data_IF_643662837331
#
_entry.id   IF_643662837331
#
_cell.length_a   1.000
_cell.length_b   1.000
_cell.length_c   1.000
_cell.angle_alpha   90.00
_cell.angle_beta   90.00
_cell.angle_gamma   90.00
#
_symmetry.space_group_name_H-M   'P 1'
#
loop_
_entity.id
_entity.type
_entity.pdbx_description
1 polymer ?
#
# COMPACT_ATOMS: atom_id res chain seq x y z
N UNK A 1 6.46 -22.40 -19.72
CA UNK A 1 6.10 -21.53 -18.85
C UNK A 1 5.19 -20.18 -20.14
N UNK A 2 3.79 -19.24 -19.59
CA UNK A 2 3.15 -18.51 -19.87
C UNK A 2 4.40 -17.35 -19.80
N UNK A 3 4.30 -16.44 -21.15
CA UNK A 3 5.54 -15.56 -20.48
C UNK A 3 4.92 -14.18 -19.58
N UNK A 4 3.71 -13.98 -19.50
CA UNK A 4 3.37 -13.06 -18.25
C UNK A 4 3.37 -13.80 -16.61
N UNK A 5 3.45 -15.55 -16.59
CA UNK A 5 3.99 -16.17 -15.77
C UNK A 5 5.37 -15.71 -15.60
N UNK A 6 6.23 -15.81 -16.52
CA UNK A 6 7.67 -15.69 -16.24
C UNK A 6 8.06 -14.30 -15.83
N UNK A 7 7.56 -12.99 -16.24
CA UNK A 7 7.56 -12.00 -16.17
C UNK A 7 7.59 -11.73 -14.55
N UNK A 8 6.18 -11.72 -14.09
CA UNK A 8 5.66 -12.08 -12.68
C UNK A 8 6.70 -12.80 -11.93
N UNK A 9 7.46 -13.60 -11.72
CA UNK A 9 8.25 -14.74 -11.18
C UNK A 9 9.46 -13.77 -11.01
N UNK A 10 10.21 -13.01 -12.16
CA UNK A 10 10.98 -12.19 -12.29
C UNK A 10 11.45 -10.83 -11.49
N UNK A 11 10.10 -10.07 -11.76
CA UNK A 11 9.97 -9.21 -10.98
C UNK A 11 9.74 -9.39 -8.90
N UNK A 12 8.85 -10.12 -9.18
CA UNK A 12 8.15 -10.78 -8.03
C UNK A 12 9.75 -10.64 -6.89
N UNK A 13 10.64 -11.84 -8.07
CA UNK A 13 12.35 -12.07 -6.85
C UNK A 13 12.68 -11.16 -6.87
N UNK A 14 12.87 -10.39 -7.50
CA UNK A 14 13.77 -8.74 -7.57
C UNK A 14 13.23 -8.55 -6.70
N UNK A 15 12.03 -8.42 -6.61
CA UNK A 15 11.50 -6.98 -5.55
C UNK A 15 11.32 -7.98 -4.29
N UNK A 16 11.57 -9.41 -3.47
CA UNK A 16 11.77 -9.82 -2.47
C UNK A 16 12.93 -9.72 -2.17
N UNK A 17 13.96 -10.00 -3.04
CA UNK A 17 15.73 -9.48 -2.72
C UNK A 17 15.68 -7.74 -1.67
N UNK A 18 14.90 -7.45 -2.74
CA UNK A 18 14.83 -6.04 -2.41
C UNK A 18 14.30 -5.67 -1.13
N UNK A 19 13.25 -6.30 -0.82
CA UNK A 19 13.08 -6.31 0.12
C UNK A 19 13.68 -6.96 1.86
N UNK A 20 14.62 -8.26 1.73
CA UNK A 20 14.54 -9.07 2.45
C UNK A 20 15.91 -8.58 3.16
N UNK A 21 16.86 -6.99 3.05
CA UNK A 21 17.29 -6.13 3.87
C UNK A 21 16.36 -5.03 4.57
N UNK A 22 14.90 -4.99 4.15
CA UNK A 22 14.02 -4.26 5.09
C UNK A 22 13.51 -5.46 5.86
N UNK A 23 13.21 -6.92 5.59
CA UNK A 23 12.65 -7.59 6.62
C UNK A 23 13.22 -7.64 8.17
N UNK A 24 15.07 -7.52 7.85
CA UNK A 24 15.93 -8.22 9.10
C UNK A 24 15.67 -6.78 9.70
N UNK A 25 15.56 -5.48 9.46
CA UNK A 25 15.32 -4.25 9.54
C UNK A 25 14.18 -3.67 10.32
N UNK A 26 12.78 -4.72 9.70
CA UNK A 26 11.64 -4.54 10.38
C UNK A 26 11.46 -5.20 11.59
N UNK A 27 11.98 -6.36 11.54
CA UNK A 27 12.26 -7.33 13.38
C UNK A 27 13.17 -6.52 14.26
N UNK A 28 14.25 -5.57 13.79
CA UNK A 28 15.02 -4.44 15.03
C UNK A 28 13.84 -3.41 15.22
N UNK A 29 13.43 -2.58 14.36
CA UNK A 29 12.44 -1.22 14.47
C UNK A 29 11.43 -2.01 13.45
N UNK A 30 9.91 -1.91 13.75
CA UNK A 30 8.88 -2.61 13.57
C UNK A 30 7.94 -1.44 13.24
N UNK A 31 7.99 -0.54 13.73
CA UNK A 31 6.80 0.96 14.01
C UNK A 31 8.11 1.60 12.70
N UNK A 32 8.71 1.64 12.04
CA UNK A 32 9.27 2.26 11.12
C UNK A 32 7.85 2.33 10.27
N UNK A 33 7.66 3.45 9.53
CA UNK A 33 6.93 3.21 8.29
C UNK A 33 7.29 3.71 7.34
N UNK A 34 8.69 3.86 7.40
CA UNK A 34 9.19 3.55 5.19
C UNK A 34 9.15 2.04 5.57
N UNK A 35 9.39 1.50 6.75
CA UNK A 35 9.68 -0.35 5.82
C UNK A 35 8.19 -1.13 5.91
N UNK A 36 7.60 -0.27 6.93
CA UNK A 36 5.89 -0.73 6.70
C UNK A 36 5.14 -0.28 5.40
N UNK A 37 5.65 1.00 4.99
CA UNK A 37 4.87 1.56 3.55
C UNK A 37 5.92 0.37 2.18
N UNK A 38 7.35 0.22 2.54
CA UNK A 38 7.87 -1.01 1.42
C UNK A 38 7.40 -2.66 1.48
N UNK A 39 7.05 -3.07 2.70
CA UNK A 39 6.63 -4.02 2.40
C UNK A 39 5.02 -4.40 2.23
N UNK A 40 4.50 -3.33 3.16
CA UNK A 40 2.76 -3.38 2.12
C UNK A 40 2.79 -3.31 0.42
N UNK A 41 3.54 -2.22 -0.23
CA UNK A 41 3.85 -2.07 -1.80
C UNK A 41 3.94 -3.53 -2.27
N UNK A 42 4.93 -4.15 -1.88
CA UNK A 42 5.79 -5.20 -2.20
C UNK A 42 4.27 -6.33 -2.18
N UNK A 43 3.64 -6.80 -0.99
CA UNK A 43 2.43 -7.87 -0.80
C UNK A 43 1.29 -7.19 -1.44
N UNK A 44 1.00 -5.70 -1.82
CA UNK A 44 0.14 -5.19 -2.52
C UNK A 44 0.20 -5.74 -4.21
N UNK A 45 1.24 -5.01 -4.32
CA UNK A 45 1.18 -5.61 -6.23
C UNK A 45 1.32 -7.00 -6.10
N UNK A 46 2.13 -7.93 -5.71
CA UNK A 46 1.48 -9.22 -5.22
C UNK A 46 0.54 -9.60 -5.72
N UNK A 47 -0.36 -9.71 -4.31
CA UNK A 47 -1.95 -9.71 -4.28
C UNK A 47 -2.50 -9.77 -5.65
N UNK A 48 -2.11 -8.73 -6.21
CA UNK A 48 -3.03 -8.08 -7.32
C UNK A 48 -2.53 -8.38 -8.61
N UNK A 49 -1.70 -9.14 -8.75
CA UNK A 49 -0.83 -9.96 -9.94
C UNK A 49 -0.95 -11.67 -9.94
N UNK A 50 -1.23 -11.71 -8.63
CA UNK A 50 -2.10 -13.25 -8.52
C UNK A 50 -3.35 -13.48 -8.64
N UNK A 51 -3.76 -12.20 -8.27
CA UNK A 51 -5.73 -12.53 -8.57
C UNK A 51 -5.90 -12.18 -10.63
N UNK A 52 -4.99 -11.71 -11.30
CA UNK A 52 -5.02 -11.60 -12.88
C UNK A 52 -4.42 -13.04 -13.33
N UNK A 53 -3.03 -14.00 -12.38
CA UNK A 53 -2.38 -15.13 -13.13
C UNK A 53 -3.64 -16.08 -12.52
N UNK A 54 -4.47 -16.12 -11.93
CA UNK A 54 -5.54 -17.04 -11.00
C UNK A 54 -4.84 -17.78 -10.13
N UNK A 55 -3.52 -17.42 -9.07
CA UNK A 55 -3.03 -18.22 -8.16
C UNK A 55 -3.56 -17.80 -6.85
N UNK A 56 -4.93 -18.52 -6.68
CA UNK A 56 -5.61 -18.25 -5.72
C UNK A 56 -4.86 -18.27 -4.48
N UNK A 57 -4.27 -19.35 -3.77
CA UNK A 57 -3.31 -19.86 -2.70
C UNK A 57 -2.41 -18.29 -2.33
N UNK A 58 -1.85 -18.00 -3.06
CA UNK A 58 -1.07 -17.08 -2.98
C UNK A 58 -1.71 -15.66 -2.73
N UNK A 59 -2.63 -15.23 -3.88
CA UNK A 59 -3.47 -14.49 -3.36
C UNK A 59 -3.79 -14.46 -1.65
N UNK A 60 -4.24 -15.28 -1.41
CA UNK A 60 -5.20 -15.22 -0.25
C UNK A 60 -4.03 -15.20 1.11
N UNK A 61 -2.93 -16.16 0.41
CA UNK A 61 -1.88 -15.10 1.74
C UNK A 61 -1.58 -13.78 1.97
N UNK A 62 -1.24 -12.89 0.57
CA UNK A 62 -0.68 -12.23 0.26
C UNK A 62 -1.88 -11.11 0.65
N UNK A 63 -3.05 -11.08 0.32
CA UNK A 63 -3.96 -10.42 1.00
C UNK A 63 -4.41 -10.25 2.82
N UNK A 64 -4.13 -11.58 3.10
CA UNK A 64 -4.08 -11.62 4.69
C UNK A 64 -2.74 -10.93 4.89
N UNK A 65 -1.88 -10.77 4.32
CA UNK A 65 -0.60 -10.14 5.05
C UNK A 65 -1.06 -8.43 4.45
N UNK A 66 -1.34 -8.03 3.27
CA UNK A 66 -1.67 -6.49 3.17
C UNK A 66 -3.14 -5.86 4.55
N UNK A 67 -4.30 -7.28 4.65
CA UNK A 67 -4.89 -6.48 5.14
C UNK A 67 -4.26 -5.91 6.88
N UNK A 68 -3.28 -7.17 7.46
CA UNK A 68 -2.65 -6.94 8.45
C UNK A 68 -1.53 -5.98 8.44
N UNK A 69 -0.76 -5.08 7.07
CA UNK A 69 -0.10 -4.54 7.30
C UNK A 69 -0.59 -2.66 7.03
N UNK A 70 -2.23 -2.82 6.61
CA UNK A 70 -2.87 -1.87 6.30
C UNK A 70 -3.28 -0.99 7.68
N UNK A 71 -3.50 -2.35 8.83
CA UNK A 71 -3.94 -1.70 10.20
C UNK A 71 -2.76 -1.10 10.61
N UNK A 72 -1.26 -1.14 10.54
CA UNK A 72 -0.22 -0.85 11.15
C UNK A 72 -0.08 0.78 10.43
N UNK A 73 -0.89 0.74 8.94
CA UNK A 73 -0.19 2.44 8.52
C UNK A 73 -1.89 2.81 9.19
N UNK A 74 -2.62 2.44 9.56
CA UNK A 74 -3.83 2.71 10.08
C UNK A 74 -3.14 3.11 11.51
N UNK A 75 -1.92 2.93 12.13
CA UNK A 75 -1.90 3.32 13.50
C UNK A 75 -2.01 2.14 14.47
N UNK A 76 -2.52 1.32 14.19
CA UNK A 76 -2.02 -0.03 15.18
C UNK A 76 -1.00 -0.45 15.64
N UNK A 77 -0.64 -0.44 16.49
CA UNK A 77 0.93 -0.66 17.55
C UNK A 77 1.06 -1.83 16.42
N UNK A 78 2.78 -1.98 16.19
CA UNK A 78 3.22 -3.53 15.74
C UNK A 78 3.76 -4.12 17.12
N UNK A 79 3.03 -5.51 17.01
CA UNK A 79 4.04 -6.45 18.11
C UNK A 79 4.23 -6.98 17.87
N UNK A 80 5.35 -8.07 18.30
CA UNK A 80 6.71 -8.74 18.14
C UNK A 80 5.92 -10.29 17.38
N UNK A 81 5.16 -10.69 17.67
CA UNK A 81 3.82 -11.86 17.05
C UNK A 81 3.67 -11.34 15.63
N UNK A 82 3.08 -10.19 15.26
CA UNK A 82 2.91 -9.93 13.84
C UNK A 82 4.36 -9.93 13.59
N UNK A 83 5.50 -9.45 13.61
CA UNK A 83 6.20 -9.23 12.80
C UNK A 83 6.80 -10.75 12.67
N UNK A 84 6.69 -11.47 13.50
CA UNK A 84 7.07 -12.84 13.00
C UNK A 84 6.25 -13.93 12.54
N UNK A 85 4.64 -13.78 12.64
CA UNK A 85 3.81 -13.97 11.79
C UNK A 85 3.88 -13.10 10.03
N UNK A 86 4.47 -11.85 9.81
CA UNK A 86 4.93 -11.26 8.42
C UNK A 86 5.93 -11.93 7.97
N UNK A 87 7.16 -12.40 8.36
CA UNK A 87 8.19 -13.09 8.38
C UNK A 87 8.15 -13.81 7.66
N UNK A 88 7.49 -14.81 8.76
CA UNK A 88 6.86 -16.88 8.07
C UNK A 88 6.00 -16.30 6.91
N UNK A 89 4.88 -15.92 6.49
CA UNK A 89 4.21 -15.79 5.19
C UNK A 89 4.75 -14.95 4.15
N UNK A 90 5.93 -14.65 3.94
CA UNK A 90 7.04 -13.91 2.91
C UNK A 90 7.99 -15.20 2.90
N UNK A 91 8.04 -15.83 3.64
CA UNK A 91 8.79 -17.33 3.57
C UNK A 91 8.17 -17.60 3.02
N UNK A 92 7.10 -18.15 3.33
CA UNK A 92 5.59 -18.87 2.63
C UNK A 92 5.36 -18.40 1.04
N UNK A 93 5.14 -16.98 1.30
CA UNK A 93 5.63 -16.76 -0.47
C UNK A 93 6.36 -17.21 -1.52
N UNK A 94 8.07 -17.16 -0.74
CA UNK A 94 8.77 -17.66 -1.70
C UNK A 94 8.80 -19.06 -1.76
N UNK A 95 8.34 -19.67 -0.83
CA UNK A 95 8.48 -20.99 -1.12
C UNK A 95 7.30 -21.22 -1.99
N UNK A 96 6.58 -21.13 -2.15
CA UNK A 96 5.23 -20.76 -3.21
C UNK A 96 5.22 -20.51 -4.23
N UNK A 97 6.52 -19.63 -4.63
CA UNK A 97 6.76 -18.88 -5.91
C UNK A 97 8.29 -19.97 -6.64
N UNK A 98 9.15 -20.10 -5.53
CA UNK A 98 9.96 -21.39 -5.91
C UNK A 98 9.23 -22.86 -6.63
N UNK A 99 8.17 -23.26 -5.94
CA UNK A 99 7.54 -24.60 -6.76
C UNK A 99 6.45 -24.22 -8.46
N UNK A 100 6.12 -22.81 -7.72
CA UNK A 100 5.40 -22.28 -9.21
C UNK A 100 6.51 -22.21 -10.39
N UNK A 101 7.98 -21.64 -10.42
CA UNK A 101 8.93 -21.79 -10.85
C UNK A 101 9.47 -23.04 -11.20
N UNK A 102 9.49 -23.83 -10.32
CA UNK A 102 9.78 -25.38 -10.73
C UNK A 102 8.80 -25.99 -11.61
N UNK A 103 7.38 -26.32 -11.40
CA UNK A 103 6.06 -26.88 -11.72
C UNK A 103 5.61 -26.50 -13.05
N UNK A 104 5.47 -24.92 -13.32
CA UNK A 104 4.13 -24.06 -13.67
C UNK A 104 3.00 -24.15 -13.29
N UNK A 105 3.16 -24.58 -11.97
CA UNK A 105 1.40 -24.77 -11.27
C UNK A 105 1.68 -24.53 -9.81
N UNK A 106 0.49 -23.93 -9.64
CA UNK A 106 0.52 -23.70 -7.57
C UNK A 106 0.95 -24.60 -7.10
N UNK A 107 1.82 -24.81 -6.03
CA UNK A 107 1.52 -25.82 -5.31
C UNK A 107 0.53 -26.32 -4.53
N UNK A 108 -0.31 -27.51 -3.71
CA UNK A 108 -1.10 -27.85 -3.29
C UNK A 108 -0.50 -27.43 -2.11
N UNK A 109 -2.00 -26.53 -1.26
CA UNK A 109 -1.79 -26.18 -0.08
C UNK A 109 -3.09 -25.35 0.18
N UNK A 110 -3.03 -24.95 1.47
CA UNK A 110 -3.81 -23.82 1.59
C UNK A 110 -3.66 -22.76 2.46
N UNK A 111 -2.31 -22.59 3.23
CA UNK A 111 -1.87 -21.85 4.48
C UNK A 111 -2.62 -21.01 5.08
N UNK A 112 -3.65 -22.08 6.03
CA UNK A 112 -4.67 -21.77 6.94
C UNK A 112 -3.60 -21.95 8.55
N UNK A 113 -2.91 -22.25 8.17
CA UNK A 113 -1.64 -21.99 9.52
C UNK A 113 -1.09 -20.75 9.76
N UNK A 114 -1.01 -19.64 8.69
CA UNK A 114 -0.21 -18.31 8.91
C UNK A 114 -1.42 -17.62 8.40
N UNK A 115 -2.69 -17.58 7.50
CA UNK A 115 -3.82 -16.72 7.43
C UNK A 115 -4.71 -16.32 8.50
N UNK A 116 -5.10 -17.90 8.96
CA UNK A 116 -5.79 -17.77 10.06
C UNK A 116 -4.85 -16.84 11.19
N UNK A 117 -3.75 -17.53 11.35
CA UNK A 117 -2.99 -15.79 12.50
C UNK A 117 -2.94 -14.63 12.18
N UNK A 118 -2.67 -14.14 10.93
CA UNK A 118 -2.93 -12.67 10.33
C UNK A 118 -4.55 -12.37 10.62
N UNK A 119 -5.30 -12.74 10.17
CA UNK A 119 -6.61 -12.67 10.45
C UNK A 119 -7.19 -12.41 11.99
N UNK A 120 -6.62 -13.23 12.72
CA UNK A 120 -6.64 -13.31 14.18
C UNK A 120 -6.32 -12.26 15.26
N UNK A 121 -4.91 -11.37 14.46
CA UNK A 121 -4.08 -10.30 14.84
C UNK A 121 -4.59 -9.07 14.69
N UNK A 122 -5.53 -9.25 13.07
CA UNK A 122 -6.33 -8.04 12.81
C UNK A 122 -7.47 -7.64 13.59
N UNK A 123 -8.21 -8.97 13.71
CA UNK A 123 -9.53 -8.74 14.56
C UNK A 123 -8.77 -8.50 16.28
N UNK A 124 -8.14 -8.76 16.93
CA UNK A 124 -7.95 -8.46 17.91
C UNK A 124 -7.16 -7.14 18.23
N UNK A 125 -6.22 -6.48 17.16
CA UNK A 125 -6.10 -5.46 17.27
C UNK A 125 -6.54 -3.99 17.14
N UNK A 126 -7.80 -4.40 16.19
CA UNK A 126 -9.12 -3.55 16.01
C UNK A 126 -10.24 -3.61 17.07
N UNK A 127 -10.13 -4.80 17.79
CA UNK A 127 -11.06 -4.67 18.60
C UNK A 127 -9.98 -3.81 19.77
N UNK A 128 -9.10 -3.99 20.12
CA UNK A 128 -8.06 -3.27 21.33
C UNK A 128 -8.22 -1.68 20.88
N UNK A 129 -8.11 -1.48 19.76
CA UNK A 129 -8.20 0.47 19.22
C UNK A 129 -9.74 0.59 20.01
N UNK A 130 -10.27 -0.06 19.33
CA UNK A 130 -12.15 0.67 19.47
C UNK A 130 -12.34 0.74 20.67
N UNK A 131 -11.62 -0.39 21.74
CA UNK A 131 -11.95 -0.53 23.02
C UNK A 131 -11.15 0.73 24.01
N UNK A 132 -10.15 1.09 23.55
CA UNK A 132 -9.35 2.22 24.10
C UNK A 132 -9.67 3.89 23.34
N UNK A 133 -10.86 3.75 22.47
CA UNK A 133 -11.35 4.93 22.42
C UNK A 133 -12.76 5.40 23.19
N UNK A 134 -12.92 4.95 24.14
CA UNK A 134 -14.43 5.42 24.82
C UNK A 134 -13.83 6.83 25.25
N UNK A 135 -15.12 7.36 25.09
CA UNK A 135 -14.84 8.92 25.32
C UNK A 135 -14.66 9.11 27.25
N UNK A 136 -13.64 10.14 27.23
CA UNK A 136 -14.01 10.83 28.71
C UNK A 136 -14.54 12.02 28.57
N UNK A 137 -15.72 11.33 28.61
CA UNK A 137 -16.81 12.36 28.93
C UNK A 137 -17.31 12.74 30.03
N UNK A 138 -16.41 14.29 30.88
CA UNK A 138 -16.58 15.08 31.81
C UNK A 138 -16.08 15.77 32.57
N UNK A 139 -15.15 17.20 31.66
CA UNK A 139 -15.02 17.67 32.27
C UNK A 139 -15.43 19.17 31.75
N UNK A 140 -15.83 20.29 32.36
CA UNK A 140 -16.16 21.53 31.51
C UNK A 140 -15.31 22.60 31.58
N UNK A 141 -14.80 23.07 30.56
CA UNK A 141 -14.77 24.73 30.68
C UNK A 141 -14.82 25.62 29.49
N UNK A 142 -15.63 25.85 28.66
CA UNK A 142 -15.68 27.24 27.98
C UNK A 142 -14.91 27.73 27.28
N UNK A 143 -15.59 27.90 25.89
CA UNK A 143 -14.55 28.51 24.64
C UNK A 143 -13.93 29.84 24.95
N UNK A 144 -13.38 30.65 24.20
CA UNK A 144 -12.12 31.66 23.87
C UNK A 144 -12.26 32.12 22.59
N UNK A 145 -12.32 32.95 21.88
CA UNK A 145 -12.83 33.54 20.59
C UNK A 145 -11.40 34.49 19.94
N UNK A 146 -12.00 34.35 18.42
CA UNK A 146 -11.44 34.96 17.72
C UNK A 146 -10.13 35.49 17.13
N UNK A 147 -10.32 35.85 15.81
CA UNK A 147 -8.62 36.10 14.89
C UNK A 147 -9.19 36.73 14.27
N UNK A 148 -8.48 37.43 12.93
CA UNK A 148 -7.05 37.92 13.24
C UNK A 148 -7.03 39.41 12.66
N UNK A 149 -5.48 40.10 12.27
CA UNK A 149 -4.65 40.05 11.60
C UNK A 149 -3.53 40.51 10.70
N UNK A 150 -3.01 39.83 9.83
CA UNK A 150 -1.53 40.67 9.06
C UNK A 150 -0.84 41.81 9.40
N UNK A 151 -0.09 41.92 8.84
CA UNK A 151 1.24 41.69 7.82
C UNK A 151 2.78 42.08 7.99
N UNK A 152 3.69 42.46 7.57
CA UNK A 152 4.01 41.61 6.03
C UNK A 152 5.37 41.52 6.35
N UNK A 153 6.33 40.44 5.47
CA UNK A 153 7.94 41.51 4.64
C UNK A 153 8.78 40.45 3.69
N UNK A 154 8.66 40.55 2.92
CA UNK A 154 9.40 40.19 1.34
C UNK A 154 10.16 41.44 1.26
N UNK A 155 11.76 41.41 0.74
CA UNK A 155 12.17 40.11 -0.58
C UNK A 155 13.58 39.49 -0.53
N UNK A 156 13.84 38.99 -1.93
CA UNK A 156 15.07 39.06 -2.70
C UNK A 156 15.78 37.31 -2.21
N UNK A 157 16.55 36.87 -3.47
CA UNK A 157 16.90 36.95 -4.72
C UNK A 157 17.23 35.37 -5.20
N UNK A 158 16.87 34.87 -6.27
CA UNK A 158 17.00 33.68 -6.67
C UNK A 158 18.21 32.55 -7.15
N UNK A 159 17.98 31.64 -6.88
CA UNK A 159 18.99 30.34 -7.74
C UNK A 159 18.34 29.34 -8.03
N UNK A 160 18.89 28.56 -9.35
CA UNK A 160 18.44 28.56 -10.41
C UNK A 160 17.57 27.45 -11.07
N UNK A 161 17.43 27.58 -12.55
CA UNK A 161 16.25 26.71 -12.92
C UNK A 161 16.13 24.83 -12.78
N UNK A 162 15.22 24.56 -12.54
CA UNK A 162 15.34 23.09 -12.95
C UNK A 162 14.23 22.71 -13.95
N UNK A 163 14.85 22.38 -15.12
CA UNK A 163 13.82 21.67 -16.54
C UNK A 163 13.19 21.40 -16.71
N UNK A 164 12.26 22.46 -17.02
CA UNK A 164 10.18 21.70 -17.71
C UNK A 164 10.62 20.11 -18.94
N UNK A 165 10.86 19.27 -17.65
CA UNK A 165 10.81 17.82 -19.09
C UNK A 165 9.13 18.37 -19.61
N UNK A 166 9.55 18.49 -21.04
CA UNK A 166 8.62 18.44 -22.05
C UNK A 166 7.91 17.71 -22.66
N UNK A 167 6.74 16.97 -21.75
CA UNK A 167 5.77 16.03 -22.28
C UNK A 167 4.87 16.44 -23.37
N UNK A 168 5.61 15.57 -24.18
CA UNK A 168 4.43 15.72 -25.43
C UNK A 168 3.12 15.54 -24.50
N UNK A 169 2.03 16.13 -24.74
CA UNK A 169 0.48 15.88 -24.50
C UNK A 169 0.18 14.97 -25.64
N UNK A 170 0.31 13.78 -25.53
CA UNK A 170 -0.52 12.95 -26.77
C UNK A 170 -2.04 13.23 -26.55
N UNK A 171 -2.94 13.40 -27.49
CA UNK A 171 -3.81 13.87 -27.45
C UNK A 171 -4.80 12.14 -27.60
N UNK A 172 -5.39 12.32 -26.45
CA UNK A 172 -6.25 10.58 -26.00
C UNK A 172 -7.24 11.01 -26.38
N UNK A 173 -7.84 10.67 -27.89
CA UNK A 173 -9.27 10.87 -28.06
C UNK A 173 -9.79 9.62 -27.75
N UNK A 174 -11.18 9.65 -26.46
CA UNK A 174 -11.87 8.41 -26.50
C UNK A 174 -12.43 8.01 -27.26
N UNK A 175 -12.39 6.68 -28.29
CA UNK A 175 -12.78 6.13 -29.03
C UNK A 175 -13.75 4.95 -28.63
N UNK A 176 -14.71 6.02 -27.29
CA UNK A 176 -15.89 5.41 -27.37
C UNK A 176 -16.73 6.53 -27.06
N UNK A 177 -18.25 6.61 -26.93
CA UNK A 177 -19.08 7.76 -27.16
C UNK A 177 -19.39 7.67 -25.38
N UNK A 178 -19.20 9.10 -25.09
CA UNK A 178 -19.21 9.85 -23.68
C UNK A 178 -20.87 9.42 -23.04
N UNK A 179 -20.95 8.56 -21.69
CA UNK A 179 -21.99 8.30 -21.17
C UNK A 179 -22.62 9.29 -20.71
N UNK A 180 -24.16 9.35 -20.56
CA UNK A 180 -24.13 10.61 -20.09
C UNK A 180 -24.23 10.62 -18.39
N UNK A 181 -23.05 11.83 -18.23
CA UNK A 181 -22.96 12.78 -16.68
C UNK A 181 -21.77 12.28 -16.93
N UNK A 182 -20.82 11.74 -17.68
CA UNK A 182 -19.15 11.97 -18.16
C UNK A 182 -19.08 13.10 -18.69
N UNK A 183 -17.97 14.17 -18.11
CA UNK A 183 -17.44 15.46 -18.55
C UNK A 183 -16.54 14.98 -19.53
N UNK A 184 -16.69 16.02 -20.77
CA UNK A 184 -15.37 15.79 -21.77
C UNK A 184 -14.00 16.07 -20.99
N UNK A 185 -12.80 14.83 -21.84
CA UNK A 185 -11.34 15.77 -21.64
C UNK A 185 -11.38 17.53 -21.93
N UNK A 186 -11.60 17.85 -23.06
CA UNK A 186 -11.60 18.94 -23.34
C UNK A 186 -12.27 20.22 -22.30
N UNK A 187 -13.18 19.43 -21.11
CA UNK A 187 -13.78 20.85 -20.82
C UNK A 187 -13.16 20.87 -19.08
N UNK A 188 -12.60 20.08 -19.06
CA UNK A 188 -11.88 19.23 -17.65
C UNK A 188 -10.54 20.02 -17.61
N UNK A 189 -9.76 20.04 -19.27
CA UNK A 189 -8.68 21.08 -19.34
C UNK A 189 -9.20 22.12 -19.21
N UNK A 190 -9.96 22.60 -19.59
CA UNK A 190 -10.82 24.20 -19.62
C UNK A 190 -10.76 24.51 -18.21
N UNK A 191 -11.58 23.74 -17.59
CA UNK A 191 -11.71 24.03 -16.34
C UNK A 191 -10.17 23.84 -15.65
N UNK A 192 -9.02 23.63 -15.72
CA UNK A 192 -8.01 23.64 -14.78
C UNK A 192 -7.05 25.07 -15.22
N UNK A 193 -7.38 25.65 -16.59
CA UNK A 193 -6.78 26.62 -16.99
C UNK A 193 -7.50 27.72 -16.31
N UNK A 194 -8.55 27.81 -16.53
CA UNK A 194 -9.20 28.59 -15.60
C UNK A 194 -8.97 29.00 -14.45
N UNK A 195 -8.35 28.18 -13.68
CA UNK A 195 -7.78 27.96 -12.01
C UNK A 195 -6.51 28.23 -12.04
N UNK A 196 -5.89 28.56 -12.94
CA UNK A 196 -4.34 28.83 -12.68
C UNK A 196 -4.41 30.25 -13.15
#
# INVERSE_FOLDING_TARGET
MDDLLREFLTETSESLDTVDNQLVKFEQDPNNAKILDNIFRLVHTIKGTCGFLGLPRLEALAHAGETLMSKFRDGMPVTAGAVTVILASIDRIKEILAGLEATEAEPEGTDRDLIDKLEAMVEQGTAAMSASAQPIASAAATPVAEAPPLVPEAPAAPAPAKEMTQGALIDQTLERPLRPGEVSLDDLERAFRETA
#
